data_IF_468329535624
#
_entry.id   IF_468329535624
#
_cell.length_a   1.000
_cell.length_b   1.000
_cell.length_c   1.000
_cell.angle_alpha   90.00
_cell.angle_beta   90.00
_cell.angle_gamma   90.00
#
_symmetry.space_group_name_H-M   'P 1'
#
loop_
_entity.id
_entity.type
_entity.pdbx_description
1 polymer ?
#
# COMPACT_ATOMS: atom_id res chain seq x y z
N UNK A 1 -6.86 5.65 18.13
CA UNK A 1 -6.28 5.79 17.00
C UNK A 1 -5.57 3.71 16.49
N UNK A 2 -6.48 2.98 16.55
CA UNK A 2 -5.82 1.55 16.57
C UNK A 2 -6.17 0.65 16.02
N UNK A 3 -7.07 1.42 15.01
CA UNK A 3 -8.00 -0.21 14.36
C UNK A 3 -7.35 -0.34 13.05
N UNK A 4 -6.72 0.79 12.30
CA UNK A 4 -6.27 0.31 11.01
C UNK A 4 -4.87 -0.68 10.73
N UNK A 5 -4.06 -0.05 12.04
CA UNK A 5 -2.87 -0.97 12.16
C UNK A 5 -3.09 -2.81 11.74
N UNK A 6 -3.65 -2.83 12.40
CA UNK A 6 -4.20 -4.98 13.18
C UNK A 6 -5.08 -5.49 11.80
N UNK A 7 -5.66 -4.43 11.08
CA UNK A 7 -6.25 -4.89 9.48
C UNK A 7 -5.14 -4.56 8.78
N UNK A 8 -4.18 -4.35 8.77
CA UNK A 8 -3.00 -4.40 7.48
C UNK A 8 -2.20 -5.42 7.53
N UNK A 9 -1.63 -5.64 8.80
CA UNK A 9 -0.91 -7.06 9.10
C UNK A 9 -1.72 -8.26 9.07
N UNK A 10 -2.77 -8.55 8.73
CA UNK A 10 -3.17 -9.54 8.12
C UNK A 10 -2.93 -10.00 6.68
N UNK A 11 -3.35 -8.66 5.57
CA UNK A 11 -3.40 -8.93 4.56
C UNK A 11 -1.44 -8.49 4.03
N UNK A 12 -0.72 -7.78 4.62
CA UNK A 12 0.63 -7.53 4.12
C UNK A 12 1.45 -8.74 3.95
N UNK A 13 1.81 -10.14 4.73
CA UNK A 13 1.58 -11.26 3.47
C UNK A 13 1.68 -11.22 2.32
N UNK A 14 0.25 -10.97 1.56
CA UNK A 14 -0.18 -10.95 0.19
C UNK A 14 0.10 -10.65 -0.25
N UNK A 15 0.23 -9.06 0.10
CA UNK A 15 1.21 -7.68 -0.87
C UNK A 15 2.54 -8.16 -0.73
N UNK A 16 2.95 -8.50 -0.21
CA UNK A 16 4.61 -8.70 -0.57
C UNK A 16 4.71 -9.72 -1.26
N UNK A 17 3.70 -10.78 -1.60
CA UNK A 17 3.88 -11.78 -2.43
C UNK A 17 3.59 -11.25 -3.95
N UNK A 18 2.59 -10.51 -4.13
CA UNK A 18 2.22 -10.08 -5.22
C UNK A 18 3.23 -8.65 -5.48
N UNK A 19 4.16 -8.08 -4.60
CA UNK A 19 5.41 -7.59 -4.82
C UNK A 19 6.34 -8.52 -5.49
N UNK A 20 6.05 -9.71 -5.67
CA UNK A 20 7.21 -10.94 -6.13
C UNK A 20 7.96 -11.14 -5.00
N UNK A 21 7.52 -11.14 -3.86
CA UNK A 21 8.10 -12.13 -2.57
C UNK A 21 9.51 -12.02 -2.44
N UNK A 22 10.14 -10.81 -2.74
CA UNK A 22 11.62 -10.61 -2.37
C UNK A 22 12.09 -9.29 -1.43
N UNK A 23 13.10 -8.94 -0.72
CA UNK A 23 13.18 -8.12 0.36
C UNK A 23 12.29 -7.91 1.50
N UNK A 24 12.56 -6.39 1.69
CA UNK A 24 11.60 -6.55 3.31
C UNK A 24 10.16 -6.33 2.61
N UNK A 25 9.53 -6.78 4.24
CA UNK A 25 8.30 -7.03 4.06
C UNK A 25 7.48 -5.44 4.72
N UNK A 26 6.72 -4.89 4.48
CA UNK A 26 5.90 -3.71 5.01
C UNK A 26 4.91 -4.32 5.72
N UNK A 27 5.16 -4.98 7.06
CA UNK A 27 4.32 -5.37 8.13
C UNK A 27 3.19 -4.78 8.97
N UNK A 28 3.38 -3.23 8.89
CA UNK A 28 2.47 -2.42 9.40
C UNK A 28 2.63 -0.83 8.75
N UNK A 29 1.31 -0.23 9.08
CA UNK A 29 1.72 0.98 9.07
C UNK A 29 2.56 2.35 9.71
N UNK A 30 3.69 2.48 8.85
CA UNK A 30 4.17 3.52 9.17
C UNK A 30 3.56 4.91 9.71
N UNK A 31 3.77 5.90 10.37
CA UNK A 31 3.46 7.01 10.91
C UNK A 31 3.52 8.01 9.78
N UNK A 32 4.29 7.78 8.67
CA UNK A 32 4.39 8.82 7.82
C UNK A 32 3.00 8.78 6.88
N UNK A 33 2.04 7.76 6.88
CA UNK A 33 0.93 7.43 6.14
C UNK A 33 1.34 6.72 4.80
N UNK A 34 2.97 6.54 4.65
CA UNK A 34 3.35 5.46 3.32
C UNK A 34 4.30 4.71 3.63
N UNK A 35 4.77 3.82 2.94
CA UNK A 35 6.15 3.02 2.83
C UNK A 35 6.56 2.55 1.41
N UNK A 36 7.69 2.52 1.14
CA UNK A 36 8.27 2.04 -0.10
C UNK A 36 9.46 0.86 0.22
N UNK A 37 9.71 0.18 -0.65
CA UNK A 37 10.95 -1.20 -1.18
C UNK A 37 10.63 -0.98 -2.64
N UNK A 38 12.31 -1.97 -2.39
CA UNK A 38 12.66 -1.76 -3.66
C UNK A 38 11.68 -2.78 -4.70
N UNK A 39 10.57 -3.41 -4.27
CA UNK A 39 10.09 -4.63 -4.85
C UNK A 39 8.32 -3.74 -5.14
N UNK A 40 7.94 -3.40 -3.79
CA UNK A 40 6.61 -2.75 -4.26
C UNK A 40 6.70 -0.97 -3.05
N UNK A 41 5.90 -1.01 -3.10
CA UNK A 41 5.31 0.48 -2.58
C UNK A 41 3.73 0.22 -1.66
N UNK A 42 3.41 0.94 -0.25
CA UNK A 42 2.14 1.40 -0.11
C UNK A 42 1.70 2.40 0.30
N UNK A 43 0.65 3.48 -0.14
CA UNK A 43 0.20 4.62 0.72
C UNK A 43 -1.04 4.32 0.85
N UNK A 44 -1.21 4.29 2.41
CA UNK A 44 -1.68 4.49 3.32
C UNK A 44 -3.41 5.47 3.66
N UNK A 45 -2.61 6.73 3.74
CA UNK A 45 -3.06 7.99 3.47
C UNK A 45 -2.66 8.84 2.50
N UNK A 46 -4.22 9.64 1.53
CA UNK A 46 -3.90 10.03 0.33
C UNK A 46 -3.54 11.40 0.77
N UNK A 47 -3.29 11.82 2.12
CA UNK A 47 -2.45 12.73 2.65
C UNK A 47 -0.56 12.95 2.02
N UNK A 48 -0.48 11.89 2.07
CA UNK A 48 1.02 11.16 2.18
C UNK A 48 1.10 11.12 0.59
N UNK A 49 0.21 11.38 -0.32
CA UNK A 49 0.53 11.16 -1.66
C UNK A 49 1.52 11.62 -2.29
N UNK A 50 2.00 13.00 -1.93
CA UNK A 50 2.76 14.12 -2.37
C UNK A 50 4.41 13.04 -1.82
N UNK A 51 4.62 13.44 -0.71
CA UNK A 51 5.76 12.39 -0.33
C UNK A 51 6.30 11.14 -0.87
N UNK A 52 5.03 10.32 -1.34
CA UNK A 52 5.20 8.89 -1.58
C UNK A 52 5.40 8.86 -2.84
N UNK A 53 5.16 9.72 -4.07
CA UNK A 53 5.21 10.08 -5.69
C UNK A 53 6.65 10.46 -5.81
N UNK A 54 7.06 11.25 -4.50
CA UNK A 54 8.61 11.51 -5.25
C UNK A 54 9.11 10.42 -4.67
N UNK A 55 9.11 9.63 -3.66
CA UNK A 55 9.74 8.61 -2.99
C UNK A 55 9.91 7.55 -4.60
N UNK A 56 8.59 7.40 -4.97
CA UNK A 56 8.73 6.77 -5.94
C UNK A 56 9.29 7.04 -7.17
N UNK A 57 9.26 8.53 -7.87
CA UNK A 57 9.96 8.82 -8.52
C UNK A 57 11.64 9.11 -8.25
N UNK A 58 11.80 9.38 -7.19
CA UNK A 58 13.47 8.79 -6.96
C UNK A 58 14.40 7.63 -6.66
N UNK A 59 13.50 6.71 -6.76
CA UNK A 59 13.84 5.24 -6.42
C UNK A 59 13.27 5.11 -8.43
N UNK A 60 13.12 5.65 -9.28
CA UNK A 60 12.84 5.51 -10.62
C UNK A 60 14.16 6.41 -11.43
N UNK A 61 14.39 7.60 -10.72
CA UNK A 61 15.83 8.19 -11.54
C UNK A 61 16.92 7.19 -11.38
N UNK A 62 17.03 6.12 -10.48
CA UNK A 62 18.47 5.20 -10.09
C UNK A 62 17.93 3.72 -10.60
N UNK A 63 17.16 3.91 -11.33
CA UNK A 63 16.60 2.21 -12.10
C UNK A 63 16.01 1.02 -10.35
N UNK A 64 15.71 1.51 -9.75
CA UNK A 64 15.32 0.86 -8.32
C UNK A 64 13.61 1.53 -8.26
N UNK A 65 12.56 1.41 -9.26
CA UNK A 65 11.49 2.08 -8.85
C UNK A 65 10.93 0.47 -8.74
N UNK A 66 9.36 -0.18 -7.73
CA UNK A 66 9.14 -0.78 -7.54
C UNK A 66 8.09 -0.87 -8.52
N UNK A 67 8.26 -2.09 -9.12
CA UNK A 67 7.14 -2.87 -10.28
C UNK A 67 5.46 -2.67 -9.66
N UNK A 68 5.11 -2.50 -8.58
CA UNK A 68 3.90 -2.69 -7.83
C UNK A 68 3.77 -1.52 -7.12
N UNK A 69 2.71 -0.44 -6.77
CA UNK A 69 2.18 0.03 -5.68
C UNK A 69 1.00 -0.34 -5.18
N UNK A 70 0.42 -0.37 -4.00
CA UNK A 70 -0.81 -0.49 -3.78
C UNK A 70 -1.62 0.85 -3.26
N UNK A 71 -2.45 1.11 -3.13
CA UNK A 71 -3.11 2.63 -2.61
C UNK A 71 -4.08 2.29 -1.86
N UNK A 72 -4.20 2.77 -0.47
CA UNK A 72 -5.50 2.27 0.64
C UNK A 72 -6.40 3.55 0.30
N UNK A 73 -7.75 3.40 -0.41
CA UNK A 73 -8.62 4.52 -0.57
C UNK A 73 -10.14 3.60 -0.72
N UNK A 74 -11.00 3.97 -0.16
CA UNK A 74 -12.49 3.99 -0.60
C UNK A 74 -12.87 5.13 -1.82
N UNK A 75 -12.45 6.24 -2.06
CA UNK A 75 -12.46 7.22 -3.41
C UNK A 75 -11.64 6.73 -4.81
N UNK A 76 -12.67 6.19 -5.56
CA UNK A 76 -11.89 6.46 -7.05
C UNK A 76 -10.96 7.56 -7.49
N UNK A 77 -11.50 8.42 -7.30
CA UNK A 77 -10.95 9.87 -7.72
C UNK A 77 -9.74 9.77 -6.82
N UNK A 78 -9.70 10.27 -5.75
CA UNK A 78 -7.99 10.07 -4.91
C UNK A 78 -7.35 9.02 -5.70
N UNK A 79 -8.04 7.48 -5.87
CA UNK A 79 -7.16 6.37 -6.46
C UNK A 79 -6.49 7.03 -7.70
N UNK A 80 -7.39 7.59 -8.88
CA UNK A 80 -6.41 8.17 -9.90
C UNK A 80 -5.48 9.60 -9.46
N UNK A 81 -6.00 10.13 -8.74
CA UNK A 81 -4.96 11.21 -8.18
C UNK A 81 -4.00 10.44 -8.20
N UNK A 82 -3.76 9.55 -6.76
CA UNK A 82 -2.37 9.25 -6.57
C UNK A 82 -1.89 8.41 -8.06
N UNK A 83 -2.92 7.34 -9.04
CA UNK A 83 -2.15 6.71 -9.73
C UNK A 83 -1.22 7.67 -10.87
N UNK A 84 -2.16 9.05 -11.09
CA UNK A 84 -1.22 10.12 -12.06
C UNK A 84 0.17 10.96 -11.46
N UNK A 85 -0.19 10.58 -10.33
CA UNK A 85 1.10 10.81 -10.25
C UNK A 85 2.68 9.85 -9.78
N UNK A 86 2.31 8.95 -10.36
CA UNK A 86 3.14 7.71 -10.30
C UNK A 86 3.99 7.54 -11.55
N UNK A 87 5.44 7.34 -11.53
CA UNK A 87 6.70 7.63 -12.92
C UNK A 87 5.91 6.42 -13.83
N UNK A 88 5.91 6.48 -15.09
CA UNK A 88 5.92 5.11 -15.96
C UNK A 88 6.76 3.97 -15.53
N UNK A 89 5.57 3.08 -15.56
CA UNK A 89 5.84 1.73 -15.38
C UNK A 89 6.29 1.24 -14.46
N UNK A 90 5.29 2.00 -13.36
CA UNK A 90 5.08 1.64 -11.78
C UNK A 90 3.56 1.46 -11.93
N UNK A 91 2.86 0.05 -11.42
CA UNK A 91 1.26 -0.31 -11.59
C UNK A 91 0.99 0.36 -10.45
N UNK A 92 -0.13 0.68 -10.29
CA UNK A 92 -0.68 1.31 -9.10
C UNK A 92 -2.15 0.00 -9.18
N UNK A 93 -2.42 -0.39 -7.63
CA UNK A 93 -3.25 -1.58 -7.46
C UNK A 93 -4.02 -0.77 -6.45
N UNK A 94 -5.37 -0.68 -6.23
CA UNK A 94 -6.21 0.23 -5.64
C UNK A 94 -6.82 -1.01 -4.33
N UNK A 95 -6.99 -1.08 -3.05
CA UNK A 95 -7.14 -1.29 -2.21
C UNK A 95 -8.24 -0.73 -1.12
N UNK A 96 -9.57 -1.07 -1.12
CA UNK A 96 -10.26 -0.86 -0.18
C UNK A 96 -10.15 -0.43 1.26
N UNK A 97 -10.00 0.53 2.10
CA UNK A 97 -10.37 0.34 3.36
C UNK A 97 -11.21 -0.47 3.99
N UNK A 98 -12.50 -0.12 3.34
CA UNK A 98 -13.55 -1.37 4.10
C UNK A 98 -13.19 -2.48 3.84
N UNK A 99 -12.78 -3.22 2.88
CA UNK A 99 -12.22 -4.72 2.55
C UNK A 99 -11.23 -5.00 3.69
N UNK A 100 -9.78 -4.13 4.36
CA UNK A 100 -9.30 -4.03 5.31
C UNK A 100 -10.41 -4.16 6.95
N UNK A 101 -10.94 -3.65 6.84
CA UNK A 101 -11.72 -3.37 8.14
C UNK A 101 -12.72 -5.14 8.13
N UNK A 102 -13.71 -5.64 7.08
CA UNK A 102 -14.27 -6.53 6.86
C UNK A 102 -13.61 -8.02 7.28
N UNK A 103 -12.11 -7.65 6.78
CA UNK A 103 -11.13 -9.13 6.68
C UNK A 103 -11.08 -9.27 8.29
N UNK A 104 -10.81 -8.36 8.90
CA UNK A 104 -10.44 -8.69 10.35
C UNK A 104 -11.82 -9.51 11.10
N UNK A 105 -13.14 -9.02 10.34
CA UNK A 105 -14.24 -9.27 11.11
C UNK A 105 -14.87 -10.68 10.89
N UNK A 106 -14.25 -11.15 9.72
CA UNK A 106 -13.94 -12.72 9.49
C UNK A 106 -13.16 -13.56 9.86
N UNK A 107 -11.69 -13.06 10.35
CA UNK A 107 -10.97 -13.56 11.03
C UNK A 107 -11.16 -13.97 12.38
N UNK A 108 -11.62 -12.95 13.05
CA UNK A 108 -11.99 -13.06 14.23
C UNK A 108 -13.48 -13.37 15.07
N UNK A 109 -14.57 -13.50 13.37
CA UNK A 109 -15.60 -14.39 13.45
C UNK A 109 -15.95 -15.89 13.58
N UNK A 110 -15.20 -16.61 13.26
CA UNK A 110 -14.94 -17.90 13.52
C UNK A 110 -14.35 -18.76 14.48
N UNK A 111 -14.98 -18.96 15.69
CA UNK A 111 -15.40 -19.59 16.98
C UNK A 111 -16.24 -19.60 17.43
N UNK A 112 -16.70 -20.86 17.08
CA UNK A 112 -18.54 -21.47 17.59
C UNK A 112 -19.59 -21.17 16.63
#
# INVERSE_FOLDING_TARGET
MVRRGREFEAIAPLLWLEGGAQGERIAQEPEDGWALTEYYGILFSVDAMAPFAAAVSDAAQVDRAPRVVFIITDSPTEFQAAAERLPAGVDAVRLYESYLANYTINVLGSVR
#
